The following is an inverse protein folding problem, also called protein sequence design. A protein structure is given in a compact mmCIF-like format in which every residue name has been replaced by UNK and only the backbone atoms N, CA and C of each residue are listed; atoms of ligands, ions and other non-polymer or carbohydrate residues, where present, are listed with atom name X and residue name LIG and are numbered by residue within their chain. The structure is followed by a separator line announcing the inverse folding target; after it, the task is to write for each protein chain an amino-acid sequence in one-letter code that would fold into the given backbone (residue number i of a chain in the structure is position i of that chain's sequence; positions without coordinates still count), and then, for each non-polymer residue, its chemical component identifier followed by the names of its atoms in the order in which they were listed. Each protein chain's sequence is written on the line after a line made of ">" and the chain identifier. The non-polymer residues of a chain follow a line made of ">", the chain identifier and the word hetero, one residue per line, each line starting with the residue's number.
data_IF_723799724263
#
_entry.id   IF_723799724263
#
_cell.length_a   1.000
_cell.length_b   1.000
_cell.length_c   1.000
_cell.angle_alpha   90.00
_cell.angle_beta   90.00
_cell.angle_gamma   90.00
#
_symmetry.space_group_name_H-M   'P 1'
#
loop_
_entity.id
_entity.type
_entity.pdbx_description
1 polymer ?
#
# COMPACT_ATOMS: atom_id res chain seq x y z
N UNK A 1 7.07 23.68 7.90
CA UNK A 1 8.85 22.53 7.68
C UNK A 1 7.72 21.51 6.91
N UNK A 2 8.62 21.23 5.98
CA UNK A 2 8.04 19.78 5.40
C UNK A 2 9.05 18.27 5.60
N UNK A 3 8.64 17.76 6.70
CA UNK A 3 9.60 16.40 6.35
C UNK A 3 9.20 15.17 5.98
N UNK A 4 10.88 15.07 4.68
CA UNK A 4 10.03 13.71 4.13
C UNK A 4 11.74 12.64 4.28
N UNK A 5 11.38 11.43 4.59
CA UNK A 5 12.15 10.27 5.19
C UNK A 5 11.86 9.00 4.38
N UNK A 6 13.08 8.25 4.31
CA UNK A 6 12.78 6.89 4.30
C UNK A 6 12.72 5.66 5.63
N UNK A 7 11.47 4.97 5.61
CA UNK A 7 11.58 3.41 6.48
C UNK A 7 11.45 2.26 5.77
N UNK A 8 12.10 1.38 6.79
CA UNK A 8 11.08 0.26 6.37
C UNK A 8 10.27 0.24 7.34
N UNK A 9 9.24 -1.16 7.26
CA UNK A 9 8.27 -1.12 7.84
C UNK A 9 8.07 -1.78 8.97
N UNK A 10 9.04 -2.03 9.67
CA UNK A 10 9.45 -2.87 11.03
C UNK A 10 9.82 -1.67 11.91
N UNK A 11 10.00 -0.34 10.70
CA UNK A 11 10.51 1.45 11.65
C UNK A 11 9.24 2.10 11.98
N UNK A 12 8.07 1.32 11.38
CA UNK A 12 7.04 2.61 11.80
C UNK A 12 6.57 3.13 12.82
N UNK A 13 5.96 2.12 13.54
CA UNK A 13 5.80 2.26 14.98
C UNK A 13 6.95 3.44 15.90
N UNK A 14 8.25 3.50 15.73
CA UNK A 14 9.20 4.39 16.25
C UNK A 14 9.49 5.54 15.28
N UNK A 15 9.34 5.61 14.43
CA UNK A 15 9.77 6.82 13.56
C UNK A 15 8.45 7.44 12.51
N UNK A 16 7.33 6.81 12.82
CA UNK A 16 6.57 8.04 11.76
C UNK A 16 5.86 8.30 12.76
N UNK A 17 5.30 9.74 12.52
CA UNK A 17 4.36 10.52 13.50
C UNK A 17 2.97 9.75 13.23
N UNK A 18 1.98 10.21 14.37
CA UNK A 18 0.37 10.07 14.54
C UNK A 18 -0.03 11.45 13.39
N UNK A 19 0.51 11.76 12.38
CA UNK A 19 -0.02 13.41 11.63
C UNK A 19 -0.48 13.13 9.97
N UNK A 20 -1.07 14.23 9.34
CA UNK A 20 -1.42 13.79 8.24
C UNK A 20 -0.35 13.62 7.40
N UNK A 21 -0.25 13.48 6.49
CA UNK A 21 0.79 12.95 5.14
C UNK A 21 0.63 12.22 4.03
N UNK A 22 1.42 11.71 3.50
CA UNK A 22 1.50 10.98 1.99
C UNK A 22 2.70 9.78 2.40
N UNK A 23 2.54 9.29 1.86
CA UNK A 23 3.29 8.07 1.91
C UNK A 23 3.28 7.12 0.39
N UNK A 24 4.83 7.21 0.25
CA UNK A 24 4.78 6.23 -1.24
C UNK A 24 5.49 4.70 -1.05
N UNK A 25 4.80 3.62 -0.94
CA UNK A 25 5.54 2.28 -1.08
C UNK A 25 6.30 1.92 -2.56
N UNK A 26 7.72 1.55 -2.48
CA UNK A 26 8.61 1.48 -3.33
C UNK A 26 9.20 0.30 -2.98
N UNK A 27 9.37 -0.53 -4.26
CA UNK A 27 10.76 -2.18 -4.15
C UNK A 27 11.76 -0.95 -4.15
N UNK A 28 13.08 -2.18 -3.45
CA UNK A 28 14.38 -2.30 -3.65
C UNK A 28 14.64 -1.57 -4.86
N UNK A 29 13.49 -2.42 -5.83
CA UNK A 29 14.74 -2.01 -7.60
C UNK A 29 13.95 -0.79 -8.55
N UNK A 30 13.31 -0.25 -7.15
CA UNK A 30 12.97 1.49 -7.62
C UNK A 30 11.30 1.28 -8.20
N UNK A 31 11.05 0.27 -8.19
CA UNK A 31 9.48 0.23 -9.02
C UNK A 31 8.42 0.57 -7.98
N UNK A 32 7.64 1.72 -8.22
CA UNK A 32 6.37 2.57 -7.62
C UNK A 32 5.57 1.60 -7.57
N UNK A 33 4.75 1.00 -6.14
CA UNK A 33 4.21 0.31 -5.71
C UNK A 33 2.37 1.35 -5.55
N UNK A 34 2.68 1.85 -4.88
CA UNK A 34 1.78 2.77 -4.45
C UNK A 34 1.87 4.11 -3.73
N UNK A 35 1.04 5.07 -3.71
CA UNK A 35 1.13 6.26 -3.47
C UNK A 35 -0.29 6.32 -2.25
N UNK A 36 -0.09 6.96 -1.29
CA UNK A 36 -1.47 7.35 -0.72
C UNK A 36 -1.47 8.33 0.71
N UNK A 37 -2.18 9.12 0.89
CA UNK A 37 -2.45 9.96 1.98
C UNK A 37 -2.88 9.36 3.39
N UNK A 38 -3.03 9.95 4.46
CA UNK A 38 -4.03 9.81 5.51
C UNK A 38 -3.79 10.84 6.61
N UNK A 39 -4.91 11.19 6.97
CA UNK A 39 -4.61 12.26 8.34
C UNK A 39 -4.19 11.62 9.68
N UNK A 40 -3.48 10.20 9.89
CA UNK A 40 -2.73 9.58 10.87
C UNK A 40 -1.71 8.55 9.76
N UNK A 41 -0.62 8.93 9.67
CA UNK A 41 0.24 8.36 8.99
C UNK A 41 0.69 6.83 9.64
N UNK A 42 1.28 7.10 10.79
CA UNK A 42 1.68 6.01 11.51
C UNK A 42 0.21 4.53 11.83
N UNK A 43 -1.33 5.32 12.18
CA UNK A 43 -2.05 4.28 12.15
C UNK A 43 -2.43 3.87 10.66
N UNK A 44 -1.84 4.18 9.69
CA UNK A 44 -2.54 3.66 7.94
C UNK A 44 -1.25 2.80 7.50
N UNK A 45 0.03 3.26 8.16
CA UNK A 45 0.98 2.43 7.53
C UNK A 45 1.40 0.86 8.67
N UNK A 46 1.02 1.31 9.69
CA UNK A 46 0.32 0.01 10.51
C UNK A 46 -0.01 -1.17 10.05
N UNK A 47 -1.44 -0.91 9.15
CA UNK A 47 -2.65 -1.46 8.80
C UNK A 47 -2.15 -2.18 7.16
N UNK A 48 -1.22 -1.08 6.88
CA UNK A 48 -0.27 -2.20 5.75
C UNK A 48 0.09 -3.15 5.75
N UNK A 49 1.11 -2.91 7.10
CA UNK A 49 2.53 -3.51 7.56
C UNK A 49 1.50 -5.07 7.95
N UNK A 50 0.60 -4.59 8.23
CA UNK A 50 -0.48 -6.21 8.86
C UNK A 50 -1.07 -6.75 7.80
N UNK A 51 -1.18 -6.44 6.66
CA UNK A 51 -1.90 -7.39 5.46
C UNK A 51 -2.70 -8.11 6.06
N UNK A 52 -3.64 -7.72 6.67
CA UNK A 52 -4.35 -8.49 7.74
C UNK A 52 -5.25 -9.06 6.93
N UNK A 53 -5.18 -10.49 6.56
CA UNK A 53 -5.73 -11.73 5.52
C UNK A 53 -7.22 -11.66 5.75
N UNK A 54 -7.57 -11.92 7.65
CA UNK A 54 -8.93 -11.58 7.90
C UNK A 54 -9.66 -10.27 7.41
N UNK A 55 -8.97 -9.36 6.72
CA UNK A 55 -9.63 -8.41 6.09
C UNK A 55 -10.44 -7.96 4.52
N UNK A 56 -9.53 -8.97 4.22
CA UNK A 56 -9.75 -9.62 2.80
C UNK A 56 -10.91 -10.52 2.65
N UNK A 57 -12.25 -9.62 2.21
CA UNK A 57 -13.32 -10.38 2.17
C UNK A 57 -13.99 -10.76 0.86
N UNK A 58 -14.52 -12.06 0.57
CA UNK A 58 -15.50 -12.10 -0.68
C UNK A 58 -16.39 -11.88 -0.57
N UNK A 59 -17.22 -10.77 -1.45
CA UNK A 59 -18.53 -10.36 -2.15
C UNK A 59 -19.50 -11.83 -1.77
N UNK A 60 -20.68 -11.62 -1.81
CA UNK A 60 -21.24 -13.08 -1.86
C UNK A 60 -21.16 -13.43 -3.15
N UNK A 61 -21.46 -14.45 -3.31
CA UNK A 61 -21.08 -15.09 -4.21
C UNK A 61 -20.35 -14.96 -5.27
N UNK A 62 -19.42 -14.23 -5.02
CA UNK A 62 -17.89 -14.23 -5.15
C UNK A 62 -16.41 -15.14 -5.50
N UNK A 63 -15.87 -14.99 -6.23
CA UNK A 63 -14.62 -16.12 -6.21
C UNK A 63 -13.11 -15.10 -5.98
N UNK A 64 -12.45 -15.97 -5.32
CA UNK A 64 -10.95 -15.35 -4.77
C UNK A 64 -10.11 -15.32 -5.95
N UNK A 65 -10.24 -15.95 -7.35
CA UNK A 65 -9.94 -15.35 -8.47
C UNK A 65 -9.84 -14.21 -9.16
N UNK A 66 -11.09 -13.83 -8.92
CA UNK A 66 -11.58 -12.32 -9.24
C UNK A 66 -11.49 -10.89 -8.41
N UNK A 67 -10.34 -10.55 -8.53
CA UNK A 67 -10.03 -9.05 -8.05
C UNK A 67 -11.13 -8.50 -7.28
N UNK A 68 -12.67 -8.27 -8.58
CA UNK A 68 -13.32 -7.36 -8.22
C UNK A 68 -14.41 -7.69 -7.37
N UNK A 69 -14.38 -9.46 -7.19
CA UNK A 69 -15.26 -10.31 -5.88
C UNK A 69 -14.52 -9.74 -4.47
N UNK A 70 -13.18 -9.22 -4.58
CA UNK A 70 -12.48 -9.18 -3.10
C UNK A 70 -12.61 -7.78 -2.22
N UNK A 71 -13.50 -7.60 -1.47
CA UNK A 71 -13.01 -6.29 -0.62
C UNK A 71 -11.92 -6.17 0.19
N UNK A 72 -11.59 -5.18 0.38
CA UNK A 72 -10.52 -4.74 1.38
C UNK A 72 -11.50 -4.15 2.34
N UNK A 73 -11.41 -4.09 3.37
CA UNK A 73 -12.16 -3.40 4.78
C UNK A 73 -10.98 -2.56 5.04
N UNK A 74 -9.66 -2.58 4.58
CA UNK A 74 -8.21 -2.10 5.89
C UNK A 74 -7.37 -1.24 5.25
N UNK A 75 -6.87 -3.00 4.61
CA UNK A 75 -5.92 -2.19 3.65
C UNK A 75 -5.69 -2.91 1.99
N UNK A 76 -6.03 -1.91 0.90
CA UNK A 76 -6.54 -1.99 -0.36
C UNK A 76 -5.20 -2.35 -0.46
N UNK A 77 -3.68 -2.26 -0.10
CA UNK A 77 -2.32 -2.71 -0.66
C UNK A 77 -2.33 -3.90 -0.53
N UNK A 78 -2.94 -4.71 0.79
CA UNK A 78 -3.12 -6.01 0.91
C UNK A 78 -3.91 -6.80 -0.02
N UNK A 79 -4.94 -6.21 -0.83
CA UNK A 79 -5.81 -7.03 -1.88
C UNK A 79 -4.71 -6.70 -3.26
N UNK A 80 -4.01 -5.80 -3.35
CA UNK A 80 -3.11 -5.50 -4.84
C UNK A 80 -2.65 -6.49 -4.50
N UNK A 81 -1.45 -6.78 -3.52
CA UNK A 81 -0.15 -7.73 -3.33
C UNK A 81 -0.87 -9.45 -3.31
N UNK A 82 -2.01 -9.56 -2.87
CA UNK A 82 -2.57 -10.52 -3.25
C UNK A 82 -3.14 -10.97 -4.66
N UNK A 83 -3.29 -10.05 -5.64
CA UNK A 83 -3.66 -10.22 -6.69
C UNK A 83 -2.46 -10.17 -7.93
N UNK A 84 -1.56 -9.45 -7.28
CA UNK A 84 0.17 -9.40 -8.08
C UNK A 84 0.49 -10.36 -8.43
N UNK A 85 0.89 -10.49 -9.83
CA UNK A 85 1.78 -11.37 -10.02
C UNK A 85 3.24 -11.82 -9.04
N UNK A 86 3.29 -13.24 -9.53
CA UNK A 86 4.07 -13.82 -8.78
C UNK A 86 5.31 -13.11 -8.46
N UNK A 87 6.00 -13.42 -7.27
CA UNK A 87 7.07 -12.69 -6.92
C UNK A 87 8.06 -13.42 -6.27
N UNK A 88 9.26 -14.31 -6.60
CA UNK A 88 10.70 -14.92 -7.04
C UNK A 88 10.74 -15.12 -4.99
N UNK A 89 10.37 -15.76 -4.68
CA UNK A 89 11.08 -16.15 -3.07
C UNK A 89 9.75 -15.20 -2.03
N UNK A 90 8.44 -15.07 -2.20
CA UNK A 90 7.53 -14.81 -1.56
C UNK A 90 6.16 -15.12 -2.22
N UNK A 91 4.91 -15.82 -1.04
CA UNK A 91 3.76 -16.02 -1.63
C UNK A 91 3.17 -15.25 -0.98
N UNK A 92 2.90 -13.66 -2.35
CA UNK A 92 1.87 -13.11 -1.93
C UNK A 92 0.12 -13.53 -1.41
N UNK A 93 -0.15 -14.49 -1.45
CA UNK A 93 -1.40 -15.29 -1.70
C UNK A 93 -1.54 -15.01 0.16
N UNK A 94 -0.52 -15.49 0.99
CA UNK A 94 -0.61 -15.49 2.42
C UNK A 94 -0.35 -14.39 3.28
N UNK A 95 -1.02 -13.67 3.86
CA UNK A 95 -0.67 -12.66 4.86
C UNK A 95 0.90 -12.78 5.33
N UNK A 96 1.49 -13.70 5.87
CA UNK A 96 2.91 -13.50 6.17
C UNK A 96 3.53 -13.67 4.81
N UNK A 97 3.55 -14.39 3.48
CA UNK A 97 4.40 -13.72 2.48
C UNK A 97 3.99 -12.19 1.81
N UNK A 98 2.93 -12.17 2.47
CA UNK A 98 2.71 -9.99 2.19
C UNK A 98 3.82 -9.64 2.79
N UNK A 99 3.53 -9.49 4.37
CA UNK A 99 4.54 -9.39 5.75
C UNK A 99 5.79 -9.41 5.12
N UNK A 100 6.38 -10.67 4.60
CA UNK A 100 7.97 -10.73 4.65
C UNK A 100 8.26 -9.99 3.45
N UNK A 101 7.47 -9.90 1.98
CA UNK A 101 8.16 -9.01 1.19
C UNK A 101 7.50 -7.39 1.42
N UNK A 102 6.57 -7.29 2.30
CA UNK A 102 6.80 -5.73 2.24
C UNK A 102 8.23 -5.25 3.59
N UNK A 103 8.47 -6.61 4.02
CA UNK A 103 9.51 -6.00 5.33
C UNK A 103 11.12 -5.92 4.35
N UNK A 104 11.19 -7.01 3.33
CA UNK A 104 12.49 -7.77 2.62
C UNK A 104 12.75 -6.60 1.02
N UNK A 105 11.67 -6.33 0.79
CA UNK A 105 11.42 -5.87 -1.02
C UNK A 105 10.92 -4.29 -0.68
N UNK A 106 10.48 -4.05 0.43
CA UNK A 106 9.82 -2.52 0.27
C UNK A 106 10.40 -1.79 1.34
N UNK A 107 10.48 0.05 1.08
CA UNK A 107 10.26 1.08 1.44
C UNK A 107 9.08 1.67 1.69
N UNK A 108 9.11 2.62 2.94
CA UNK A 108 7.82 3.70 2.35
C UNK A 108 8.87 4.73 2.47
N UNK A 109 8.64 5.63 1.71
CA UNK A 109 8.82 7.47 1.86
C UNK A 109 7.84 7.95 2.13
N UNK A 110 7.83 8.52 3.46
CA UNK A 110 6.77 9.51 4.31
C UNK A 110 7.09 11.15 3.85
N UNK A 111 5.88 11.44 3.88
CA UNK A 111 6.23 13.14 4.05
C UNK A 111 5.15 13.94 4.66
N UNK A 112 5.44 14.10 5.82
CA UNK A 112 4.68 14.62 6.77
C UNK A 112 4.24 15.93 6.45
N UNK A 113 3.15 16.61 6.80
CA UNK A 113 1.97 17.48 6.33
C UNK A 113 1.45 18.24 7.63
N UNK A 114 1.39 19.36 7.33
CA UNK A 114 0.23 19.86 8.46
C UNK A 114 -1.10 19.78 8.10
N UNK A 115 -1.55 19.59 7.26
CA UNK A 115 -3.07 19.57 6.93
C UNK A 115 -3.34 18.41 5.81
N UNK A 116 -4.49 17.15 5.75
CA UNK A 116 -4.58 16.51 4.65
C UNK A 116 -4.93 16.83 3.50
N UNK A 117 -5.21 17.43 3.45
CA UNK A 117 -5.48 18.57 2.00
C UNK A 117 -4.15 18.88 1.90
N UNK A 118 -3.26 19.57 2.13
CA UNK A 118 -2.25 19.45 1.60
C UNK A 118 -1.44 18.26 0.65
N UNK A 119 -1.65 16.97 1.44
CA UNK A 119 -1.26 15.57 1.54
C UNK A 119 -1.55 15.22 -0.08
N UNK A 120 -3.29 15.48 -0.17
CA UNK A 120 -4.30 15.28 -1.39
C UNK A 120 -3.61 15.87 -2.55
N UNK A 121 -3.30 16.92 -2.64
CA UNK A 121 -2.53 17.84 -3.49
C UNK A 121 -1.39 17.19 -4.27
N UNK A 122 -0.77 16.82 -3.36
CA UNK A 122 0.74 16.24 -4.04
C UNK A 122 0.50 14.51 -4.24
N UNK A 123 -0.47 14.21 -3.81
CA UNK A 123 -0.98 12.42 -3.85
C UNK A 123 -1.74 12.71 -5.43
N UNK A 124 -2.37 14.18 -5.56
CA UNK A 124 -2.86 13.94 -6.83
C UNK A 124 -2.04 14.01 -8.60
N UNK A 125 -1.06 14.85 -7.81
CA UNK A 125 -0.15 15.26 -8.54
C UNK A 125 0.67 13.64 -8.78
N UNK A 126 1.02 12.96 -7.83
CA UNK A 126 1.69 12.10 -8.36
C UNK A 126 0.85 10.54 -8.87
N UNK A 127 -0.59 10.60 -8.46
CA UNK A 127 -1.50 9.51 -9.25
C UNK A 127 -1.49 9.92 -10.77
N UNK A 128 -1.76 11.32 -11.08
CA UNK A 128 -1.53 11.78 -12.46
C UNK A 128 -0.56 11.25 -13.34
N UNK A 129 0.73 10.91 -12.08
CA UNK A 129 1.85 10.66 -13.03
C UNK A 129 1.35 9.11 -14.09
N UNK A 130 0.47 8.50 -13.40
CA UNK A 130 0.56 7.32 -13.88
C UNK A 130 1.82 5.92 -13.21
N UNK A 131 2.64 6.21 -12.50
CA UNK A 131 4.12 5.40 -12.11
C UNK A 131 3.45 4.85 -11.02
N UNK A 132 2.11 4.88 -10.25
CA UNK A 132 1.79 3.54 -9.14
C UNK A 132 0.31 3.00 -9.73
N UNK A 133 1.18 1.50 -9.85
CA UNK A 133 -0.04 0.95 -10.43
C UNK A 133 -1.38 0.46 -9.49
N UNK A 134 -0.84 0.85 -7.81
CA UNK A 134 -1.95 0.28 -7.06
C UNK A 134 -2.56 1.95 -6.98
N UNK A 135 -3.39 1.81 -7.81
CA UNK A 135 -4.72 3.07 -7.35
C UNK A 135 -5.79 2.49 -6.58
N UNK A 136 -6.58 3.14 -6.37
CA UNK A 136 -8.16 2.38 -5.49
C UNK A 136 -8.59 1.50 -6.72
N UNK A 137 -8.51 1.22 -7.47
CA UNK A 137 -9.00 0.29 -8.06
C UNK A 137 -7.95 -0.99 -8.75
N UNK A 138 -8.30 -2.32 -8.17
CA UNK A 138 -7.38 -3.69 -8.94
C UNK A 138 -8.13 -3.69 -10.44
N UNK A 139 -7.34 -3.46 -11.49
CA UNK A 139 -7.84 -3.53 -12.77
C UNK A 139 -7.21 -4.73 -12.94
N UNK A 140 -8.04 -5.52 -13.29
CA UNK A 140 -7.69 -6.53 -14.13
C UNK A 140 -6.91 -6.44 -15.38
N UNK A 141 -5.39 -7.69 -15.26
CA UNK A 141 -4.39 -7.05 -16.57
C UNK A 141 -5.44 -7.52 -17.82
N UNK A 142 -5.71 -7.07 -18.38
CA UNK A 142 -5.70 -7.40 -20.04
C UNK A 142 -4.93 -8.13 -20.42
N UNK A 143 -5.05 -9.59 -20.85
CA UNK A 143 -4.21 -10.25 -21.64
C UNK A 143 -4.15 -9.95 -22.79
N UNK A 144 -3.07 -8.99 -23.06
CA UNK A 144 -2.75 -8.75 -24.46
C UNK A 144 -1.63 -10.09 -25.18
#
# INVERSE_FOLDING_TARGET
>A
MEQSFRIRFSEIEATVPAAPGLYEIVTDEGGMLKVGISGNLRKRLVQHRQSRQSRLKLKEGGQWSNPSDVMSKQSILAKHLFFRSPVTGFDLKTEAGRQVFLEQRCHVLVTVTLTREEAREMERLKEQSGAYPFVGVTKTPELG
#
